data_IF_821638937065
#
_entry.id   IF_821638937065
#
_cell.length_a   1.000
_cell.length_b   1.000
_cell.length_c   1.000
_cell.angle_alpha   90.00
_cell.angle_beta   90.00
_cell.angle_gamma   90.00
#
_symmetry.space_group_name_H-M   'P 1'
#
loop_
_entity.id
_entity.type
_entity.pdbx_description
1 polymer ?
#
# COMPACT_ATOMS: atom_id res chain seq x y z
N UNK A 1 10.66 -0.09 -23.33
CA UNK A 1 9.73 0.42 -23.68
C UNK A 1 8.83 0.77 -22.51
N UNK A 2 8.86 2.01 -21.92
CA UNK A 2 7.71 2.54 -20.84
C UNK A 2 6.22 1.82 -21.31
N UNK A 3 5.12 1.99 -20.33
CA UNK A 3 3.87 1.64 -20.32
C UNK A 3 3.84 2.74 -21.43
N UNK A 4 3.58 4.33 -20.93
CA UNK A 4 3.49 5.27 -21.29
C UNK A 4 3.26 5.55 -23.21
N UNK A 5 4.94 4.75 -23.12
CA UNK A 5 5.15 4.63 -24.41
C UNK A 5 4.20 3.90 -25.55
N UNK A 6 3.47 2.53 -24.64
CA UNK A 6 2.86 1.67 -25.52
C UNK A 6 1.50 2.56 -25.51
N UNK A 7 1.05 3.22 -24.17
CA UNK A 7 -0.24 3.48 -24.28
C UNK A 7 -0.28 4.92 -25.42
N UNK A 8 0.85 5.29 -26.18
CA UNK A 8 0.51 6.30 -26.88
C UNK A 8 0.85 5.76 -28.13
N UNK A 9 1.54 4.67 -28.15
CA UNK A 9 1.54 4.08 -29.32
C UNK A 9 0.57 3.52 -30.12
N UNK A 10 -0.34 2.57 -28.99
CA UNK A 10 -1.83 2.40 -29.21
C UNK A 10 -2.82 2.87 -29.65
N UNK A 11 -2.56 4.33 -29.04
CA UNK A 11 -3.57 5.27 -29.66
C UNK A 11 -3.15 6.05 -30.53
N UNK A 12 -1.84 6.10 -31.29
CA UNK A 12 -1.91 6.36 -32.55
C UNK A 12 -1.85 5.42 -33.83
N UNK A 13 -2.27 3.83 -33.15
CA UNK A 13 -2.35 2.82 -33.98
C UNK A 13 -3.58 3.16 -34.96
N UNK A 14 -3.64 3.20 -36.40
CA UNK A 14 -4.40 3.31 -37.33
C UNK A 14 -4.87 1.60 -38.00
N UNK A 15 -5.45 0.70 -37.80
CA UNK A 15 -5.91 -0.17 -37.75
C UNK A 15 -7.05 -0.04 -39.22
N UNK A 16 -6.71 -0.46 -40.47
CA UNK A 16 -7.56 -0.58 -41.38
C UNK A 16 -8.79 -1.70 -40.68
N UNK A 17 -10.22 -1.07 -40.74
CA UNK A 17 -10.99 -2.13 -40.59
C UNK A 17 -11.61 -2.42 -41.40
N UNK A 18 -12.33 -3.38 -41.39
CA UNK A 18 -12.70 -4.61 -42.53
C UNK A 18 -12.23 -5.02 -43.38
N UNK A 19 -10.85 -4.99 -43.59
CA UNK A 19 -9.39 -5.90 -44.10
C UNK A 19 -9.49 -7.21 -43.67
N UNK A 20 -9.06 -8.02 -44.08
CA UNK A 20 -9.11 -9.72 -44.48
C UNK A 20 -8.33 -10.09 -42.37
N UNK A 21 -7.27 -8.81 -42.63
CA UNK A 21 -6.53 -9.31 -41.03
C UNK A 21 -7.54 -9.02 -39.83
N UNK A 22 -8.82 -8.73 -39.97
CA UNK A 22 -9.91 -8.09 -39.15
C UNK A 22 -10.59 -8.67 -38.93
N UNK A 23 -10.99 -9.71 -39.98
CA UNK A 23 -12.21 -10.77 -39.82
C UNK A 23 -11.76 -12.02 -38.82
N UNK A 24 -13.17 -12.32 -38.50
CA UNK A 24 -12.75 -13.23 -37.10
C UNK A 24 -12.20 -12.72 -35.80
N UNK A 25 -12.00 -11.48 -35.57
CA UNK A 25 -11.68 -11.13 -34.31
C UNK A 25 -13.19 -10.93 -33.69
N UNK A 26 -14.40 -10.96 -33.80
CA UNK A 26 -15.31 -11.12 -33.08
C UNK A 26 -15.85 -9.55 -33.11
N UNK A 27 -15.59 -9.14 -33.64
CA UNK A 27 -15.65 -7.11 -33.09
C UNK A 27 -16.11 -6.32 -34.33
N UNK A 28 -16.51 -7.41 -35.64
CA UNK A 28 -16.43 -6.21 -36.92
C UNK A 28 -17.45 -5.54 -36.91
N UNK A 29 -18.47 -5.52 -36.33
CA UNK A 29 -19.71 -4.65 -36.32
C UNK A 29 -19.59 -3.29 -35.74
N UNK A 30 -18.70 -3.32 -34.61
CA UNK A 30 -18.39 -2.31 -33.61
C UNK A 30 -17.22 -1.65 -33.81
N UNK A 31 -16.47 -1.47 -34.78
CA UNK A 31 -15.28 -0.45 -34.90
C UNK A 31 -15.71 0.50 -35.33
N UNK A 32 -16.76 0.94 -35.96
CA UNK A 32 -17.28 2.42 -36.85
C UNK A 32 -15.87 3.36 -36.82
N UNK A 33 -16.38 4.74 -36.96
CA UNK A 33 -15.29 5.87 -36.84
C UNK A 33 -14.18 5.91 -36.71
N UNK A 34 -14.05 5.11 -35.45
CA UNK A 34 -13.27 5.44 -34.23
C UNK A 34 -11.92 4.83 -33.95
N UNK A 35 -12.00 4.06 -35.16
CA UNK A 35 -10.72 2.34 -35.51
C UNK A 35 -11.22 1.45 -34.85
N UNK A 36 -10.38 0.50 -34.78
CA UNK A 36 -10.37 -0.77 -33.66
C UNK A 36 -10.59 -0.74 -32.47
N UNK A 37 -11.88 -1.54 -32.09
CA UNK A 37 -12.33 -1.53 -31.14
C UNK A 37 -11.39 -2.10 -29.76
N UNK A 38 -10.56 -3.23 -30.24
CA UNK A 38 -10.13 -3.80 -29.38
C UNK A 38 -9.13 -3.27 -28.82
N UNK A 39 -8.10 -2.23 -30.25
CA UNK A 39 -7.07 -1.66 -29.59
C UNK A 39 -7.51 -0.50 -28.76
N UNK A 40 -8.90 0.48 -28.74
CA UNK A 40 -9.26 1.23 -27.69
C UNK A 40 -9.12 0.51 -26.69
N UNK A 41 -9.91 -0.41 -26.50
CA UNK A 41 -10.54 -1.05 -24.90
C UNK A 41 -9.30 -1.96 -24.17
N UNK A 42 -8.07 -2.19 -25.15
CA UNK A 42 -6.59 -2.44 -25.07
C UNK A 42 -6.04 -1.61 -23.77
N UNK A 43 -6.04 -0.61 -24.76
CA UNK A 43 -5.52 0.75 -24.17
C UNK A 43 -6.32 1.46 -22.54
N UNK A 44 -7.61 1.39 -22.79
CA UNK A 44 -8.24 1.86 -20.98
C UNK A 44 -8.21 0.56 -20.56
N UNK A 45 -7.67 -0.68 -20.74
CA UNK A 45 -7.69 -1.93 -19.88
C UNK A 45 -6.03 -1.69 -19.31
N UNK A 46 -5.12 -1.21 -20.31
CA UNK A 46 -3.79 -1.00 -19.73
C UNK A 46 -3.93 0.50 -18.57
N UNK A 47 -4.43 1.43 -18.61
CA UNK A 47 -4.39 2.63 -18.03
C UNK A 47 -5.22 2.03 -16.71
N UNK A 48 -6.24 1.76 -16.77
CA UNK A 48 -7.27 1.13 -15.34
C UNK A 48 -6.05 -0.08 -14.72
N UNK A 49 -5.16 -0.72 -15.21
CA UNK A 49 -4.58 -1.70 -14.57
C UNK A 49 -3.02 -0.95 -14.08
N UNK A 50 -2.55 0.07 -14.92
CA UNK A 50 -1.59 0.91 -14.15
C UNK A 50 -1.63 1.89 -13.14
N UNK A 51 -2.89 2.20 -12.95
CA UNK A 51 -3.71 3.21 -12.17
C UNK A 51 -4.04 2.24 -11.12
N UNK A 52 -4.24 0.95 -11.02
CA UNK A 52 -4.82 0.40 -9.71
C UNK A 52 -3.18 -0.69 -9.45
N UNK A 53 -2.22 -0.44 -10.33
CA UNK A 53 -0.95 -0.91 -9.95
C UNK A 53 -0.46 -0.16 -8.84
N UNK A 54 -0.18 1.37 -9.35
CA UNK A 54 0.05 2.46 -8.45
C UNK A 54 -0.30 2.84 -7.24
N UNK A 55 -1.75 2.62 -7.20
CA UNK A 55 -2.44 2.70 -5.68
C UNK A 55 -1.98 1.52 -4.89
N UNK A 56 -1.90 0.18 -5.48
CA UNK A 56 -1.68 -0.88 -4.66
C UNK A 56 -0.38 -0.79 -4.37
N UNK A 57 1.19 -0.15 -5.05
CA UNK A 57 2.42 0.27 -4.76
C UNK A 57 2.28 1.28 -3.36
N UNK A 58 1.46 2.49 -3.34
CA UNK A 58 1.51 2.93 -2.36
C UNK A 58 0.66 2.86 -1.04
N UNK A 59 -0.12 1.43 -1.06
CA UNK A 59 -0.78 1.16 0.05
C UNK A 59 0.25 0.22 0.60
N UNK A 60 1.23 -0.80 -0.06
CA UNK A 60 2.51 -1.71 0.29
C UNK A 60 3.26 -0.62 0.87
N UNK A 61 3.51 -0.02 -0.10
CA UNK A 61 4.86 1.03 0.94
C UNK A 61 4.26 1.58 2.09
N UNK A 62 3.33 2.31 2.33
CA UNK A 62 2.50 2.59 4.05
C UNK A 62 2.35 1.21 5.09
N UNK A 63 1.85 0.15 4.46
CA UNK A 63 1.55 -1.17 5.26
C UNK A 63 3.75 -1.93 5.57
N UNK A 64 4.52 -1.34 4.55
CA UNK A 64 5.46 -1.57 5.15
C UNK A 64 6.07 -0.65 5.97
N UNK A 65 6.08 0.34 6.12
CA UNK A 65 6.59 1.75 7.17
C UNK A 65 5.57 1.21 8.36
N UNK A 66 4.72 0.81 8.31
CA UNK A 66 4.12 0.14 9.32
C UNK A 66 4.68 -1.01 10.31
N UNK A 67 5.09 -1.85 9.18
CA UNK A 67 5.97 -2.45 9.94
C UNK A 67 7.09 -2.59 10.37
N UNK A 68 7.69 -1.83 10.24
CA UNK A 68 9.09 -1.60 10.46
C UNK A 68 9.20 -1.95 11.47
N UNK A 69 10.36 -2.36 12.52
CA UNK A 69 11.39 -1.86 13.72
C UNK A 69 11.66 -0.36 13.62
N UNK A 70 11.20 0.26 14.67
CA UNK A 70 12.00 1.42 15.17
C UNK A 70 12.88 1.41 16.15
N UNK A 71 14.11 2.03 15.47
CA UNK A 71 14.93 2.13 17.40
C UNK A 71 14.78 3.07 17.84
N UNK A 72 14.73 2.84 19.11
CA UNK A 72 14.42 3.72 20.32
C UNK A 72 15.53 5.52 20.45
N UNK A 73 16.87 4.63 19.52
CA UNK A 73 17.50 6.14 19.06
C UNK A 73 17.17 6.74 18.14
N UNK A 74 16.55 6.10 16.98
CA UNK A 74 16.21 7.25 15.98
C UNK A 74 15.22 7.96 16.39
N UNK A 75 13.70 7.41 16.68
CA UNK A 75 12.65 8.30 16.84
C UNK A 75 12.02 7.53 18.42
N UNK A 76 11.34 8.26 19.00
CA UNK A 76 10.56 7.65 20.44
C UNK A 76 9.23 7.75 19.58
N UNK A 77 7.39 6.88 20.04
CA UNK A 77 6.56 7.29 20.05
C UNK A 77 6.23 8.74 20.38
N UNK A 78 5.27 9.13 19.48
CA UNK A 78 4.73 10.42 19.37
C UNK A 78 2.87 10.13 20.51
N UNK A 79 2.66 9.59 20.37
CA UNK A 79 0.99 8.75 20.53
C UNK A 79 1.51 8.50 21.61
N UNK A 80 1.63 8.63 22.91
CA UNK A 80 1.62 8.05 24.35
C UNK A 80 0.52 7.72 25.25
N UNK A 81 -0.53 8.14 24.91
CA UNK A 81 -1.90 8.13 25.75
C UNK A 81 -2.88 8.47 24.66
N UNK A 82 -3.69 7.69 24.67
CA UNK A 82 -5.43 7.92 23.79
C UNK A 82 -5.84 9.19 24.92
N UNK A 83 -6.42 10.03 23.93
CA UNK A 83 -7.05 11.49 24.08
C UNK A 83 -8.45 10.91 24.55
N UNK A 84 -8.83 9.78 24.33
CA UNK A 84 -10.30 9.66 24.72
C UNK A 84 -10.54 8.86 25.42
N UNK A 85 -9.72 7.98 25.98
CA UNK A 85 -9.88 6.69 27.39
C UNK A 85 -8.78 7.12 28.23
N UNK A 86 -7.80 8.09 28.10
CA UNK A 86 -6.67 8.26 28.79
C UNK A 86 -5.72 7.18 29.17
N UNK A 87 -5.89 6.22 28.26
CA UNK A 87 -4.90 5.33 28.35
C UNK A 87 -3.76 5.26 27.75
N UNK A 88 -2.73 4.68 28.56
CA UNK A 88 -0.95 4.43 27.36
C UNK A 88 -1.76 3.63 26.30
N UNK A 89 -0.91 4.13 24.99
CA UNK A 89 -1.23 3.22 23.86
C UNK A 89 -0.26 2.16 24.15
N UNK A 90 -0.15 1.25 23.50
CA UNK A 90 0.10 -0.02 23.74
C UNK A 90 0.70 -0.47 21.98
N UNK A 91 2.40 -0.54 22.19
CA UNK A 91 3.22 -1.04 20.84
C UNK A 91 3.72 -2.30 20.70
N UNK A 92 4.10 -2.85 20.15
CA UNK A 92 5.26 -3.74 19.60
C UNK A 92 6.44 -3.57 20.21
N UNK A 93 6.82 -3.91 21.02
CA UNK A 93 8.63 -3.51 20.81
C UNK A 93 9.32 -5.01 21.95
N UNK A 94 10.89 -4.69 21.26
CA UNK A 94 11.70 -5.48 21.30
C UNK A 94 12.81 -5.44 22.38
N UNK A 95 13.25 -6.34 23.16
CA UNK A 95 13.73 -6.17 24.24
C UNK A 95 14.95 -7.10 24.54
N UNK A 96 16.04 -6.87 24.53
CA UNK A 96 17.37 -7.50 24.62
C UNK A 96 17.14 -8.92 25.57
N UNK A 97 16.08 -8.61 26.85
CA UNK A 97 16.49 -9.65 27.32
C UNK A 97 15.21 -10.84 27.36
N UNK A 98 14.11 -10.15 26.72
CA UNK A 98 12.72 -11.39 26.94
C UNK A 98 12.10 -11.55 25.35
N UNK A 99 12.89 -10.55 24.76
CA UNK A 99 12.57 -10.77 22.86
C UNK A 99 11.27 -9.71 22.38
N UNK A 100 10.32 -10.39 22.05
CA UNK A 100 9.16 -9.46 21.10
C UNK A 100 8.32 -9.17 22.36
N UNK A 101 7.81 -8.34 22.65
CA UNK A 101 6.65 -8.08 23.55
C UNK A 101 5.46 -6.97 23.23
N UNK A 102 4.92 -6.75 24.04
CA UNK A 102 3.84 -5.88 24.22
C UNK A 102 3.85 -4.88 25.23
N UNK A 103 4.52 -3.54 24.82
CA UNK A 103 4.61 -2.41 26.22
C UNK A 103 4.22 -0.52 26.15
N UNK A 104 4.28 -0.15 26.75
CA UNK A 104 3.61 1.36 26.84
C UNK A 104 4.85 2.03 26.67
N UNK A 105 5.02 3.43 26.03
CA UNK A 105 6.06 4.35 26.25
C UNK A 105 5.72 4.96 26.97
N UNK A 106 5.70 5.56 28.31
CA UNK A 106 5.05 6.95 29.17
C UNK A 106 6.20 8.29 29.50
N UNK A 107 5.74 8.97 28.46
CA UNK A 107 6.71 10.44 27.55
C UNK A 107 7.41 11.29 28.71
N UNK A 108 6.33 11.25 29.67
CA UNK A 108 6.64 12.38 31.05
C UNK A 108 7.59 11.54 31.94
N UNK A 109 7.74 10.19 31.77
CA UNK A 109 9.19 9.37 32.62
C UNK A 109 9.90 9.32 31.67
N UNK A 110 9.96 9.02 30.28
CA UNK A 110 11.06 8.67 29.54
C UNK A 110 11.24 6.87 29.74
N UNK A 111 10.20 6.29 30.00
CA UNK A 111 10.56 4.93 30.31
C UNK A 111 9.28 4.53 29.18
N UNK A 112 9.92 3.35 29.49
CA UNK A 112 8.87 2.17 28.56
C UNK A 112 8.86 0.99 29.77
N UNK A 113 7.65 0.94 29.56
CA UNK A 113 6.81 -0.22 30.39
C UNK A 113 6.24 -1.42 30.39
N UNK A 114 6.60 -2.79 30.45
CA UNK A 114 6.02 -4.09 30.12
C UNK A 114 5.13 -4.76 31.41
N UNK A 115 4.36 -4.70 30.93
CA UNK A 115 3.50 -5.47 32.02
C UNK A 115 3.45 -4.60 33.28
N UNK A 116 3.30 -2.98 33.38
CA UNK A 116 3.51 -2.10 34.35
C UNK A 116 5.25 -1.86 35.02
N UNK A 117 5.95 -3.00 34.23
CA UNK A 117 7.22 -2.45 35.19
C UNK A 117 8.22 -1.88 34.18
N UNK A 118 9.35 -1.31 34.33
CA UNK A 118 10.15 -0.68 33.89
C UNK A 118 10.91 -1.60 33.03
N UNK A 119 10.68 -1.58 31.78
CA UNK A 119 11.51 -2.46 30.91
C UNK A 119 13.02 -1.81 30.13
N UNK A 120 13.74 -2.54 29.33
CA UNK A 120 14.59 -2.22 28.11
C UNK A 120 14.41 -2.18 27.20
N UNK A 121 13.87 -1.21 26.70
CA UNK A 121 13.64 -1.96 24.82
C UNK A 121 14.29 -1.04 24.03
N UNK A 122 14.92 -1.53 22.96
CA UNK A 122 15.65 -1.21 21.91
C UNK A 122 14.98 -0.74 20.04
N UNK A 123 13.71 -1.70 19.81
CA UNK A 123 12.80 -1.18 19.32
C UNK A 123 11.77 -1.11 19.54
N UNK A 124 10.66 -0.54 18.73
CA UNK A 124 9.19 -0.35 18.51
C UNK A 124 8.77 -0.42 17.50
N UNK A 125 7.50 -1.04 17.08
CA UNK A 125 6.35 -1.00 15.90
C UNK A 125 4.84 -0.70 16.63
N UNK A 126 4.07 0.62 16.04
CA UNK A 126 2.22 0.23 16.18
C UNK A 126 2.25 -1.47 16.49
N UNK A 127 1.06 -1.71 16.93
CA UNK A 127 0.56 -2.80 17.35
C UNK A 127 -0.46 -2.33 15.18
N UNK A 128 -0.64 -3.58 14.76
CA UNK A 128 -1.34 -4.29 14.04
C UNK A 128 -2.91 -3.59 14.03
N UNK A 129 -3.65 -3.55 13.16
CA UNK A 129 -4.75 -3.06 13.41
C UNK A 129 -6.07 -4.11 13.57
N UNK A 130 -6.56 -4.20 14.84
CA UNK A 130 -7.48 -5.62 15.08
C UNK A 130 -8.14 -6.03 13.96
N UNK A 131 -8.70 -7.52 13.87
CA UNK A 131 -9.59 -7.54 12.92
C UNK A 131 -10.83 -6.61 13.06
N UNK A 132 -11.09 -6.40 11.26
CA UNK A 132 -12.75 -5.60 11.62
C UNK A 132 -14.29 -6.58 11.86
N UNK A 133 -14.58 -6.33 13.53
CA UNK A 133 -15.44 -7.19 13.31
C UNK A 133 -16.65 -6.46 12.87
N UNK A 134 -17.43 -6.75 11.65
CA UNK A 134 -18.76 -6.97 11.45
C UNK A 134 -19.98 -7.28 12.42
#
# INVERSE_FOLDING_TARGET
MRTEDILAALRRLKVETGSLACMGCGREHDCGIHGCRIVREAAELIEKLTDRCARYAEEISVLQEREKWVPVTERLPEVWRNDETAELVNYLIYSPDFGVDIGNYHAKAKKWLCMALPCTVTHWRPLPDGPEVE
#
